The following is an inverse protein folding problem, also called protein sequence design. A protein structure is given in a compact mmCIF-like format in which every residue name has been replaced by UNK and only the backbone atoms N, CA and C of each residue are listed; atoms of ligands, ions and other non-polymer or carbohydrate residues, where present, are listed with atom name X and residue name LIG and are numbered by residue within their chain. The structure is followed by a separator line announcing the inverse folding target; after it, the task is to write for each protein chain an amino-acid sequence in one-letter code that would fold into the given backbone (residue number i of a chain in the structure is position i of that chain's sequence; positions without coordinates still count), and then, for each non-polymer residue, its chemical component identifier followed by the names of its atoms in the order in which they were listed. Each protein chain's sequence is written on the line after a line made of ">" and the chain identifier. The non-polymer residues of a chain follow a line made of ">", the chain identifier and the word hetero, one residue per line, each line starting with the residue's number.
data_IF_428283920890
#
_entry.id   IF_428283920890
#
_cell.length_a   1.000
_cell.length_b   1.000
_cell.length_c   1.000
_cell.angle_alpha   90.00
_cell.angle_beta   90.00
_cell.angle_gamma   90.00
#
_symmetry.space_group_name_H-M   'P 1'
#
loop_
_entity.id
_entity.type
_entity.pdbx_description
1 polymer ?
#
# COMPACT_ATOMS: atom_id res chain seq x y z
N UNK A 1 11.04 -20.36 7.85
CA UNK A 1 12.23 -19.53 7.61
C UNK A 1 11.93 -17.81 7.79
N UNK A 2 12.50 -17.29 9.44
CA UNK A 2 11.97 -16.39 9.59
C UNK A 2 12.42 -15.11 9.42
N UNK A 3 11.90 -13.93 9.27
CA UNK A 3 12.91 -12.51 8.54
C UNK A 3 13.86 -12.41 9.23
N UNK A 4 14.46 -12.80 10.00
CA UNK A 4 15.49 -12.66 10.88
C UNK A 4 16.69 -13.31 10.27
N UNK A 5 16.45 -14.50 10.19
CA UNK A 5 16.92 -15.63 9.39
C UNK A 5 17.27 -15.40 7.62
N UNK A 6 16.30 -14.59 6.94
CA UNK A 6 16.15 -14.38 5.58
C UNK A 6 17.25 -12.89 5.65
N UNK A 7 17.02 -12.11 6.30
CA UNK A 7 18.23 -10.68 6.74
C UNK A 7 19.57 -11.05 6.94
N UNK A 8 19.89 -12.08 8.01
CA UNK A 8 21.24 -12.78 8.52
C UNK A 8 21.88 -13.51 6.72
N UNK A 9 21.09 -14.33 5.88
CA UNK A 9 21.10 -14.80 4.73
C UNK A 9 21.83 -13.70 3.92
N UNK A 10 21.04 -12.72 3.66
CA UNK A 10 20.93 -11.78 2.90
C UNK A 10 22.36 -11.17 3.16
N UNK A 11 23.01 -10.71 4.54
CA UNK A 11 23.76 -10.33 4.49
C UNK A 11 25.58 -10.89 3.88
N UNK A 12 25.08 -12.55 3.80
CA UNK A 12 26.47 -13.14 3.95
C UNK A 12 26.35 -13.25 2.03
N UNK A 13 27.39 -12.68 1.72
CA UNK A 13 27.65 -12.38 -0.37
C UNK A 13 27.32 -13.89 -0.64
N UNK A 14 27.80 -15.23 0.00
CA UNK A 14 27.35 -16.67 -0.61
C UNK A 14 26.11 -16.95 -0.69
N UNK A 15 25.23 -16.06 -0.02
CA UNK A 15 23.55 -16.72 0.36
C UNK A 15 22.94 -15.19 -0.21
N UNK A 16 23.43 -14.23 -0.45
CA UNK A 16 22.60 -12.52 -0.97
C UNK A 16 21.77 -13.22 -2.05
N UNK A 17 22.12 -13.94 -3.10
CA UNK A 17 20.81 -14.30 -4.11
C UNK A 17 19.73 -15.23 -3.62
N UNK A 18 19.97 -16.08 -2.93
CA UNK A 18 19.07 -17.17 -2.35
C UNK A 18 18.13 -16.13 -1.50
N UNK A 19 18.40 -15.93 -0.43
CA UNK A 19 18.06 -15.20 0.53
C UNK A 19 16.98 -14.15 0.18
N UNK A 20 17.55 -13.28 -1.03
CA UNK A 20 16.24 -12.00 -1.75
C UNK A 20 15.26 -13.08 -2.51
N UNK A 21 15.77 -14.14 -3.24
CA UNK A 21 14.82 -15.17 -4.33
C UNK A 21 13.47 -15.42 -3.01
N UNK A 22 14.41 -15.86 -1.51
CA UNK A 22 12.85 -16.36 -0.62
C UNK A 22 12.07 -15.28 -0.27
N UNK A 23 12.93 -13.84 -0.41
CA UNK A 23 12.26 -12.82 0.37
C UNK A 23 11.03 -12.10 -0.52
N UNK A 24 11.31 -12.17 -1.83
CA UNK A 24 10.78 -12.05 -3.02
C UNK A 24 9.44 -13.13 -2.97
N UNK A 25 9.96 -13.71 -3.05
CA UNK A 25 8.67 -15.02 -2.92
C UNK A 25 7.82 -14.85 -1.38
N UNK A 26 8.48 -14.60 -0.36
CA UNK A 26 7.36 -14.50 0.32
C UNK A 26 6.72 -12.98 0.87
N UNK A 27 7.22 -11.76 0.19
CA UNK A 27 7.04 -10.76 0.10
C UNK A 27 5.75 -9.98 -1.06
N UNK A 28 6.35 -10.38 -2.02
CA UNK A 28 6.00 -10.25 -3.63
C UNK A 28 4.18 -9.85 -3.80
N UNK A 29 3.68 -10.98 -3.01
CA UNK A 29 2.29 -10.74 -3.14
C UNK A 29 1.43 -9.47 -2.29
N UNK A 30 2.04 -9.39 -1.26
CA UNK A 30 1.39 -8.52 -0.78
C UNK A 30 2.54 -6.83 -0.75
N UNK A 31 3.45 -7.28 -0.91
CA UNK A 31 3.90 -6.06 -1.69
C UNK A 31 2.76 -4.91 -3.22
N UNK A 32 2.54 -6.10 -3.64
CA UNK A 32 1.45 -5.66 -5.16
C UNK A 32 0.66 -5.61 -4.73
N UNK A 33 -0.37 -5.89 -3.54
CA UNK A 33 -1.91 -5.45 -3.08
C UNK A 33 -0.96 -4.08 -2.37
N UNK A 34 -0.59 -3.60 -1.46
CA UNK A 34 -0.41 -2.49 -0.82
C UNK A 34 -0.29 -1.44 -2.21
N UNK A 35 0.82 -1.67 -3.08
CA UNK A 35 0.77 -0.44 -4.29
C UNK A 35 -0.47 -0.69 -4.73
N UNK A 36 -0.89 -1.45 -5.21
CA UNK A 36 -2.28 -1.79 -6.11
C UNK A 36 -3.37 -0.81 -5.62
N UNK A 37 -3.45 -0.59 -4.21
CA UNK A 37 -4.64 -0.04 -3.10
C UNK A 37 -3.88 1.56 -3.17
N UNK A 38 -3.08 1.83 -3.55
CA UNK A 38 -2.32 3.34 -4.41
C UNK A 38 -2.21 3.78 -5.61
N UNK A 39 -1.86 2.68 -6.46
CA UNK A 39 -1.75 3.15 -7.62
C UNK A 39 -2.79 2.83 -8.89
N UNK A 40 -2.86 3.47 -9.97
CA UNK A 40 -3.98 3.53 -10.84
C UNK A 40 -4.09 2.12 -11.95
N UNK A 41 -3.35 1.82 -12.41
CA UNK A 41 -3.31 0.29 -13.07
C UNK A 41 -2.47 -0.60 -12.29
N UNK A 42 -3.05 -2.14 -13.37
CA UNK A 42 -2.42 -3.06 -12.34
C UNK A 42 -1.12 -3.00 -13.10
N UNK A 43 -0.57 -2.33 -13.96
CA UNK A 43 1.14 -2.19 -14.58
C UNK A 43 1.72 -1.16 -14.22
N UNK A 44 0.94 -0.08 -13.61
CA UNK A 44 1.52 0.59 -12.30
C UNK A 44 2.15 0.25 -11.59
N UNK A 45 1.45 -0.95 -10.64
CA UNK A 45 1.11 -1.08 -9.55
C UNK A 45 2.44 -2.34 -9.63
N UNK A 46 2.64 -3.34 -10.81
CA UNK A 46 3.89 -3.93 -11.29
C UNK A 46 5.41 -3.20 -11.26
N UNK A 47 5.18 -2.52 -11.66
CA UNK A 47 6.52 -0.92 -12.20
C UNK A 47 6.67 -0.76 -10.54
N UNK A 48 5.60 -0.60 -9.82
CA UNK A 48 5.80 0.03 -8.27
C UNK A 48 7.01 -1.01 -7.58
N UNK A 49 6.21 -2.34 -7.76
CA UNK A 49 6.44 -3.67 -7.29
C UNK A 49 8.26 -4.57 -7.31
N UNK A 50 8.43 -3.71 -9.18
CA UNK A 50 9.88 -4.30 -9.44
C UNK A 50 10.98 -2.79 -8.56
N UNK A 51 10.74 -1.78 -8.36
CA UNK A 51 11.07 -0.71 -8.30
C UNK A 51 11.33 -0.48 -6.80
N UNK A 52 10.35 -1.52 -6.04
CA UNK A 52 10.18 -1.72 -4.46
C UNK A 52 11.19 -2.49 -4.56
N UNK A 53 11.51 -3.52 -4.80
CA UNK A 53 12.20 -4.52 -4.82
C UNK A 53 13.78 -4.03 -5.23
N UNK A 54 14.05 -3.97 -6.23
CA UNK A 54 15.09 -2.79 -6.40
C UNK A 54 15.71 -2.23 -5.11
N UNK A 55 14.83 -1.74 -4.56
CA UNK A 55 15.52 -0.73 -3.32
C UNK A 55 15.72 -1.48 -2.37
N UNK A 56 15.22 -2.55 -1.98
CA UNK A 56 15.13 -3.84 -1.25
C UNK A 56 16.27 -3.75 -1.06
N UNK A 57 16.48 -4.80 -2.51
CA UNK A 57 18.04 -5.45 -2.83
C UNK A 57 19.23 -4.52 -2.10
N UNK A 58 19.19 -3.02 -3.00
CA UNK A 58 19.80 -2.29 -2.75
C UNK A 58 20.50 -1.93 -0.92
N UNK A 59 18.77 -1.84 -0.35
CA UNK A 59 19.16 -1.40 1.23
C UNK A 59 19.28 -2.50 2.34
N UNK A 60 18.43 -3.33 2.12
CA UNK A 60 18.61 -4.59 2.87
C UNK A 60 20.34 -5.02 3.57
N UNK A 61 21.18 -4.56 3.05
CA UNK A 61 22.32 -4.84 3.84
C UNK A 61 22.57 -4.10 4.78
N UNK A 62 21.87 -2.74 5.05
CA UNK A 62 22.15 -1.61 6.48
C UNK A 62 20.68 -1.76 6.88
N UNK A 63 19.98 -2.79 6.57
CA UNK A 63 18.53 -2.53 7.56
C UNK A 63 19.28 -3.86 9.02
N UNK A 64 18.79 -2.56 9.96
CA UNK A 64 19.10 -1.99 11.04
C UNK A 64 18.23 -2.92 12.33
N UNK A 65 17.36 -3.46 11.99
CA UNK A 65 16.40 -4.23 12.73
C UNK A 65 15.32 -3.46 13.75
N UNK A 66 15.07 -2.13 13.59
CA UNK A 66 14.76 -0.93 14.51
C UNK A 66 12.71 -1.24 14.46
N UNK A 67 12.57 -2.37 12.87
CA UNK A 67 11.26 -2.67 12.57
C UNK A 67 10.94 -3.72 12.42
N UNK A 68 9.88 -4.35 11.85
CA UNK A 68 9.91 -6.03 12.01
C UNK A 68 10.58 -5.53 9.95
N UNK A 69 11.15 -6.50 9.38
CA UNK A 69 11.17 -6.50 8.01
C UNK A 69 10.42 -6.40 6.90
N UNK A 70 9.11 -6.73 7.62
CA UNK A 70 7.82 -6.47 6.99
C UNK A 70 7.60 -5.19 7.26
N UNK A 71 7.54 -4.41 8.32
CA UNK A 71 6.90 -2.82 8.02
C UNK A 71 8.14 -2.32 7.44
N UNK A 72 9.71 -2.44 7.16
CA UNK A 72 10.56 -1.93 6.37
C UNK A 72 10.41 -1.97 5.01
N UNK A 73 9.86 -3.07 4.62
CA UNK A 73 9.31 -3.26 3.24
C UNK A 73 8.05 -2.49 2.94
N UNK A 74 6.99 -2.33 3.81
CA UNK A 74 5.90 -2.07 3.51
C UNK A 74 6.13 -0.06 3.34
N UNK A 75 7.18 0.12 4.42
CA UNK A 75 7.92 1.65 3.84
C UNK A 75 7.90 1.53 2.50
N UNK A 76 9.04 1.15 2.49
CA UNK A 76 9.56 1.64 0.73
C UNK A 76 8.52 1.31 -0.12
N UNK A 77 7.52 0.03 -0.04
CA UNK A 77 6.77 -0.18 -0.75
C UNK A 77 5.65 1.46 -0.92
N UNK A 78 5.28 1.92 -0.11
CA UNK A 78 4.41 2.99 0.18
C UNK A 78 5.06 4.11 -0.38
N UNK A 79 6.24 4.36 -0.49
CA UNK A 79 7.04 5.29 -0.68
C UNK A 79 7.23 5.40 -2.19
N UNK A 80 7.27 4.28 -2.62
CA UNK A 80 7.24 4.08 -4.20
C UNK A 80 6.04 4.31 -4.84
N UNK A 81 4.81 4.09 -3.89
CA UNK A 81 3.84 4.06 -4.89
C UNK A 81 3.14 5.75 -4.89
N UNK A 82 3.77 5.94 -4.04
CA UNK A 82 3.15 7.70 -3.20
C UNK A 82 4.20 8.56 -4.54
N UNK A 83 5.11 8.25 -4.56
CA UNK A 83 6.39 8.71 -5.28
C UNK A 83 5.88 8.90 -7.20
N UNK A 84 5.70 7.32 -7.23
CA UNK A 84 5.15 6.94 -8.75
C UNK A 84 3.58 7.97 -9.01
N UNK A 85 2.75 8.13 -8.24
CA UNK A 85 2.14 8.42 -8.40
C UNK A 85 2.03 10.08 -8.73
N UNK A 86 2.70 10.68 -7.71
CA UNK A 86 3.03 12.14 -7.47
C UNK A 86 3.70 12.77 -8.79
N UNK A 87 4.74 11.94 -9.56
CA UNK A 87 5.55 12.52 -10.58
C UNK A 87 3.99 12.00 -11.86
N UNK A 88 3.08 10.65 -11.81
CA UNK A 88 2.20 10.54 -12.96
C UNK A 88 1.40 11.89 -12.94
N UNK A 89 0.76 12.30 -11.63
CA UNK A 89 0.05 13.43 -11.30
C UNK A 89 0.92 14.44 -12.31
N UNK A 90 2.21 15.22 -12.15
CA UNK A 90 2.90 16.13 -12.68
C UNK A 90 3.09 16.00 -14.33
N UNK A 91 3.22 14.55 -14.40
CA UNK A 91 3.89 14.10 -16.18
C UNK A 91 2.23 14.92 -16.57
N UNK A 92 0.82 14.56 -16.16
CA UNK A 92 -0.21 14.67 -16.58
C UNK A 92 -1.17 15.88 -16.77
N UNK A 93 -0.44 16.96 -15.71
CA UNK A 93 -0.95 18.02 -15.12
C UNK A 93 -2.40 18.08 -15.27
N UNK A 94 -2.85 17.13 -14.10
CA UNK A 94 -3.83 17.03 -13.63
C UNK A 94 -4.25 17.19 -12.06
N UNK A 95 -5.15 17.19 -11.10
CA UNK A 95 -5.45 17.39 -9.66
C UNK A 95 -5.28 16.47 -9.40
N UNK A 96 -5.50 16.18 -8.19
CA UNK A 96 -5.69 15.08 -7.04
C UNK A 96 -7.31 14.45 -7.53
N UNK A 97 -8.37 15.52 -7.27
CA UNK A 97 -9.60 15.09 -7.80
C UNK A 97 -10.01 14.21 -9.03
N UNK A 98 -8.84 14.65 -10.17
CA UNK A 98 -9.20 14.49 -11.56
C UNK A 98 -8.54 12.82 -11.76
N UNK A 99 -7.45 12.54 -10.61
CA UNK A 99 -6.86 11.41 -10.97
C UNK A 99 -7.63 10.09 -9.89
N UNK A 100 -8.00 11.12 -8.78
CA UNK A 100 -9.29 10.35 -7.95
C UNK A 100 -10.50 8.93 -8.48
N UNK A 101 -10.84 10.30 -9.74
CA UNK A 101 -11.95 9.70 -10.90
C UNK A 101 -11.42 8.38 -11.56
N UNK A 102 -10.45 8.80 -11.88
CA UNK A 102 -9.68 7.79 -13.26
C UNK A 102 -9.26 6.61 -12.29
N UNK A 103 -8.99 6.73 -10.95
CA UNK A 103 -9.42 5.47 -10.36
C UNK A 103 -10.34 4.55 -9.67
N UNK A 104 -11.52 5.40 -9.97
CA UNK A 104 -13.19 4.99 -10.15
C UNK A 104 -13.75 4.48 -11.01
N UNK A 105 -12.93 4.86 -12.48
CA UNK A 105 -13.37 4.38 -13.56
C UNK A 105 -12.69 3.35 -13.69
N UNK A 106 -11.08 2.99 -13.54
CA UNK A 106 -10.36 1.73 -13.55
C UNK A 106 -11.36 0.44 -12.85
N UNK A 107 -11.27 1.00 -11.50
CA UNK A 107 -11.81 0.15 -10.87
C UNK A 107 -13.11 -0.45 -10.83
N UNK A 108 -14.07 0.16 -11.70
CA UNK A 108 -15.40 0.36 -12.07
C UNK A 108 -14.98 -0.64 -13.36
N UNK A 109 -14.60 -0.94 -14.21
CA UNK A 109 -14.09 -1.38 -15.39
C UNK A 109 -13.16 -2.60 -14.95
N UNK A 110 -12.60 -3.06 -13.80
CA UNK A 110 -11.97 -4.31 -13.62
C UNK A 110 -12.52 -5.32 -13.52
N UNK A 111 -12.48 -6.22 -14.43
CA UNK A 111 -13.12 -8.04 -13.59
C UNK A 111 -12.35 -8.18 -12.70
N UNK A 112 -11.74 -7.47 -11.78
CA UNK A 112 -11.15 -8.20 -10.56
C UNK A 112 -12.22 -7.80 -9.44
N UNK A 113 -13.22 -7.69 -9.41
CA UNK A 113 -14.51 -7.58 -8.24
C UNK A 113 -15.57 -8.10 -9.02
N UNK A 114 -15.87 -9.13 -9.10
CA UNK A 114 -16.82 -10.14 -9.20
C UNK A 114 -18.22 -9.76 -8.30
N UNK A 115 -19.08 -8.74 -9.04
CA UNK A 115 -20.40 -9.05 -9.01
C UNK A 115 -20.89 -8.23 -7.31
N UNK A 116 -20.19 -8.68 -6.25
CA UNK A 116 -21.00 -7.63 -5.21
C UNK A 116 -21.14 -6.13 -4.89
N UNK A 117 -22.51 -5.95 -5.12
CA UNK A 117 -22.51 -4.03 -5.02
C UNK A 117 -21.80 -3.75 -4.30
N UNK A 118 -21.96 -4.11 -2.81
CA UNK A 118 -21.80 -3.99 -1.36
C UNK A 118 -20.09 -3.45 -1.55
N UNK A 119 -19.25 -4.53 -2.44
CA UNK A 119 -17.55 -4.51 -2.57
C UNK A 119 -17.61 -3.25 -3.16
N UNK A 120 -17.64 -3.05 -4.33
CA UNK A 120 -17.34 -2.27 -5.50
C UNK A 120 -17.57 -1.20 -4.53
N UNK A 121 -19.25 -0.65 -3.75
CA UNK A 121 -19.38 0.85 -3.42
C UNK A 121 -18.72 0.48 -2.16
N UNK A 122 -18.24 -0.63 -1.31
CA UNK A 122 -16.58 -0.02 -0.55
C UNK A 122 -15.58 0.73 -0.67
N UNK A 123 -15.28 -0.24 -1.92
CA UNK A 123 -14.34 0.42 -2.91
C UNK A 123 -13.89 1.62 -3.79
N UNK A 124 -15.49 2.55 -3.88
CA UNK A 124 -15.56 3.46 -4.02
C UNK A 124 -15.71 4.57 -2.89
N UNK A 125 -16.05 3.97 -1.75
CA UNK A 125 -15.86 5.11 -0.74
C UNK A 125 -14.55 4.97 0.01
N UNK A 126 -13.46 3.96 -0.28
CA UNK A 126 -12.41 4.41 0.33
C UNK A 126 -11.53 5.06 -0.78
N UNK A 127 -12.01 5.08 -2.20
CA UNK A 127 -11.19 5.75 -3.24
C UNK A 127 -11.44 7.54 -2.54
N UNK A 128 -12.72 7.72 -2.66
CA UNK A 128 -13.10 8.76 -1.78
C UNK A 128 -12.42 9.62 -0.86
N UNK A 129 -11.46 8.81 -0.43
CA UNK A 129 -11.33 8.96 1.46
C UNK A 129 -9.82 9.85 1.03
N UNK A 130 -9.30 11.21 1.42
CA UNK A 130 -8.22 11.72 1.77
C UNK A 130 -6.92 10.95 1.59
N UNK A 131 -6.05 10.95 0.82
CA UNK A 131 -5.11 9.83 0.89
C UNK A 131 -4.74 9.47 1.79
N UNK A 132 -4.27 10.69 3.12
CA UNK A 132 -3.65 9.99 4.19
C UNK A 132 -4.66 8.98 4.94
N UNK A 133 -6.20 9.28 5.04
CA UNK A 133 -7.35 8.40 5.73
C UNK A 133 -7.25 7.27 4.92
N UNK A 134 -7.16 7.21 3.67
CA UNK A 134 -7.05 5.66 2.84
C UNK A 134 -6.16 4.95 3.15
N UNK A 135 -4.35 5.45 3.20
CA UNK A 135 -3.75 4.82 3.61
C UNK A 135 -4.11 3.89 4.62
N UNK A 136 -4.10 5.09 5.78
CA UNK A 136 -4.24 4.23 7.41
C UNK A 136 -5.13 3.05 7.29
N UNK A 137 -6.66 3.21 6.54
CA UNK A 137 -7.77 2.59 6.55
C UNK A 137 -7.04 1.25 5.78
N UNK A 138 -6.42 1.26 4.92
CA UNK A 138 -6.46 -0.01 4.06
C UNK A 138 -5.03 -1.00 4.83
N UNK A 139 -4.34 -0.32 5.56
CA UNK A 139 -3.14 -0.77 6.57
C UNK A 139 -3.85 -1.31 7.35
N UNK A 140 -4.66 -0.63 8.02
CA UNK A 140 -5.55 -1.44 9.08
C UNK A 140 -6.54 -2.38 8.97
N UNK A 141 -7.47 -2.05 8.20
CA UNK A 141 -8.63 -3.00 7.44
C UNK A 141 -8.26 -4.71 6.98
N UNK A 142 -7.52 -4.43 5.92
CA UNK A 142 -7.16 -4.93 4.72
C UNK A 142 -5.70 -6.28 5.53
N UNK A 143 -4.97 -5.08 6.35
CA UNK A 143 -3.71 -5.71 6.76
C UNK A 143 -3.51 -6.19 8.00
N UNK A 144 -4.45 -5.59 8.80
CA UNK A 144 -4.34 -5.80 10.25
C UNK A 144 -3.46 -5.14 10.97
N UNK A 145 -2.81 -4.29 10.55
CA UNK A 145 -1.33 -3.48 11.09
C UNK A 145 -1.99 -3.18 12.13
N UNK A 146 -0.59 -3.79 13.65
CA UNK A 146 -0.67 -2.54 14.61
C UNK A 146 -0.67 -1.24 14.49
N UNK A 147 -0.96 -0.03 15.25
CA UNK A 147 -0.91 1.48 14.84
C UNK A 147 0.82 1.86 15.03
N UNK A 148 1.46 1.22 15.63
CA UNK A 148 3.16 1.42 16.03
C UNK A 148 3.52 0.97 14.61
N UNK A 149 2.84 0.31 13.72
CA UNK A 149 3.60 -0.54 12.69
C UNK A 149 3.15 0.13 11.39
N UNK A 150 2.33 0.67 11.86
CA UNK A 150 1.80 2.09 10.38
C UNK A 150 2.65 3.24 11.04
N UNK A 151 2.55 3.80 12.14
CA UNK A 151 3.60 4.76 12.36
C UNK A 151 5.26 4.64 12.03
N UNK A 152 5.74 3.05 11.71
CA UNK A 152 7.10 2.82 11.30
C UNK A 152 7.01 3.20 9.58
N UNK A 153 5.68 2.98 8.91
CA UNK A 153 5.42 3.08 7.73
C UNK A 153 4.96 4.77 7.25
N UNK A 154 4.16 5.35 8.03
CA UNK A 154 4.07 6.48 7.52
C UNK A 154 4.54 7.99 8.40
N UNK A 155 5.40 7.16 9.54
CA UNK A 155 6.43 8.76 10.39
C UNK A 155 5.26 9.39 10.63
N UNK A 156 4.27 9.19 11.49
CA UNK A 156 3.07 10.00 12.05
C UNK A 156 2.79 9.07 13.02
N UNK A 157 2.50 9.92 14.55
CA UNK A 157 2.21 9.22 15.94
C UNK A 157 0.75 8.51 15.74
N UNK A 158 1.37 7.78 16.32
CA UNK A 158 -0.35 6.64 16.84
C UNK A 158 -1.43 7.69 17.38
N UNK A 159 -1.37 8.91 17.98
CA UNK A 159 -2.39 9.16 17.79
C UNK A 159 -2.92 10.14 16.69
N UNK A 160 -2.40 10.59 15.73
CA UNK A 160 -2.44 11.40 14.64
C UNK A 160 -3.00 9.90 13.83
N UNK A 161 -2.86 8.90 13.69
CA UNK A 161 -3.36 7.59 13.19
C UNK A 161 -4.93 7.20 13.37
N UNK A 162 -4.91 6.81 14.86
CA UNK A 162 -6.13 6.74 15.03
C UNK A 162 -6.91 7.81 14.80
N UNK A 163 -6.93 8.97 15.25
CA UNK A 163 -8.22 9.75 14.46
C UNK A 163 -7.95 9.89 12.88
N UNK A 164 -7.02 9.33 12.20
CA UNK A 164 -7.12 9.61 11.02
C UNK A 164 -7.90 8.11 10.27
N UNK A 165 -8.06 7.14 11.19
CA UNK A 165 -8.92 5.90 11.09
C UNK A 165 -10.35 6.15 11.14
N UNK A 166 -10.52 6.67 12.15
CA UNK A 166 -12.19 6.72 13.13
C UNK A 166 -12.76 8.13 11.69
N UNK A 167 -11.76 8.77 11.02
CA UNK A 167 -12.55 9.42 10.07
C UNK A 167 -12.74 8.86 8.72
N UNK A 168 -11.72 8.05 8.47
CA UNK A 168 -11.73 7.02 7.21
C UNK A 168 -12.81 6.30 7.85
N UNK A 169 -12.87 5.71 8.49
CA UNK A 169 -14.28 4.63 8.86
C UNK A 169 -15.84 5.39 8.68
N UNK A 170 -15.83 6.58 9.20
CA UNK A 170 -16.94 7.34 9.31
C UNK A 170 -17.58 7.77 7.96
N UNK A 171 -16.57 8.58 7.27
CA UNK A 171 -16.46 8.83 5.77
C UNK A 171 -17.20 7.67 4.68
N UNK A 172 -16.83 6.62 5.40
CA UNK A 172 -16.99 5.63 4.51
C UNK A 172 -18.32 5.06 5.19
N UNK A 173 -18.27 5.26 6.25
CA UNK A 173 -20.01 4.42 6.69
C UNK A 173 -21.01 5.45 5.97
N UNK A 174 -20.95 6.65 5.90
CA UNK A 174 -21.86 7.82 5.35
C UNK A 174 -21.96 7.48 3.80
N UNK A 175 -21.23 7.21 2.93
CA UNK A 175 -20.77 6.71 1.59
C UNK A 175 -22.02 5.82 1.14
N UNK A 176 -21.78 4.66 2.30
CA UNK A 176 -22.36 3.02 1.86
C UNK A 176 -23.82 3.31 2.20
N UNK A 177 -24.10 3.78 3.43
CA UNK A 177 -25.36 4.22 3.77
C UNK A 177 -26.41 5.16 2.60
N UNK A 178 -25.61 6.26 2.19
CA UNK A 178 -26.17 6.83 1.03
C UNK A 178 -26.33 6.06 -0.20
N UNK A 179 -25.42 5.03 -0.72
CA UNK A 179 -25.45 4.23 -1.37
C UNK A 179 -26.30 3.08 -1.28
N UNK A 180 -26.76 2.67 -0.23
CA UNK A 180 -27.80 1.56 -0.51
C UNK A 180 -29.34 2.25 -0.79
N UNK A 181 -29.67 3.32 0.50
CA UNK A 181 -30.89 4.10 0.09
C UNK A 181 -31.36 4.54 -1.40
N UNK A 182 -29.98 4.18 -2.52
CA UNK A 182 -30.30 4.70 -3.86
C UNK A 182 -30.60 3.56 -4.67
#
# INVERSE_FOLDING_TARGET
>A
MSDNDLVRQFKDPSNKQVAFKLILQKYQRKVYWQARRIVITHADADDVVQNTFVKIWEKLGDFRAESQLFTWIYRIATNEALAFLQKKKSDRNISMEEMQEQLGEQLSASTYFNGNKLELTLQQAILNLPEKQRLVFNMKYYENLKYEEIEAILGTSVGALKASYHHATKKIEIFVKRSLNN
#
